data_IF_480113143746
#
_entry.id   IF_480113143746
#
_cell.length_a   1.000
_cell.length_b   1.000
_cell.length_c   1.000
_cell.angle_alpha   90.00
_cell.angle_beta   90.00
_cell.angle_gamma   90.00
#
_symmetry.space_group_name_H-M   'P 1'
#
loop_
_entity.id
_entity.type
_entity.pdbx_description
1 polymer ?
#
# COMPACT_ATOMS: atom_id res chain seq x y z
N UNK A 1 -2.66 -11.72 -37.23
CA UNK A 1 -2.85 -12.13 -37.21
C UNK A 1 -2.80 -12.35 -36.36
N UNK A 2 -2.97 -11.68 -36.55
CA UNK A 2 -3.17 -12.04 -36.21
C UNK A 2 -3.39 -12.15 -35.98
N UNK A 3 -2.76 -11.73 -35.85
CA UNK A 3 -3.94 -11.85 -35.56
C UNK A 3 -3.23 -11.46 -34.97
N UNK A 4 -2.97 -11.00 -35.17
CA UNK A 4 -3.08 -11.12 -34.60
C UNK A 4 -3.42 -10.91 -34.39
N UNK A 5 -3.14 -10.40 -34.43
CA UNK A 5 -3.30 -10.44 -33.73
C UNK A 5 -3.80 -10.31 -33.13
N UNK A 6 -3.04 -9.21 -33.50
CA UNK A 6 -3.22 -9.59 -32.80
C UNK A 6 -3.32 -9.01 -32.62
N UNK A 7 -2.85 -9.08 -32.03
CA UNK A 7 -2.32 -8.31 -32.09
C UNK A 7 -2.16 -8.41 -31.52
N UNK A 8 -1.89 -7.87 -32.34
CA UNK A 8 -1.85 -7.84 -31.58
C UNK A 8 -1.96 -7.97 -31.29
N UNK A 9 -1.55 -7.43 -31.61
CA UNK A 9 -0.80 -7.62 -31.07
C UNK A 9 -1.18 -7.36 -31.23
N UNK A 10 -0.47 -7.13 -30.70
CA UNK A 10 0.02 -7.13 -29.79
C UNK A 10 0.07 -6.43 -29.93
N UNK A 11 0.41 -6.56 -29.41
CA UNK A 11 0.74 -6.16 -29.25
C UNK A 11 0.58 -5.98 -28.52
N UNK A 12 1.01 -5.99 -29.26
CA UNK A 12 1.09 -5.86 -28.40
C UNK A 12 1.45 -5.66 -28.36
N UNK A 13 1.74 -5.52 -28.61
CA UNK A 13 2.18 -5.84 -27.49
C UNK A 13 2.21 -5.65 -26.75
N UNK A 14 2.60 -5.55 -26.97
CA UNK A 14 3.52 -5.85 -25.99
C UNK A 14 3.44 -5.62 -25.89
N UNK A 15 4.17 -4.87 -26.09
CA UNK A 15 3.99 -5.15 -25.03
C UNK A 15 4.54 -5.31 -24.65
N UNK A 16 4.73 -4.90 -25.10
CA UNK A 16 5.04 -5.57 -24.50
C UNK A 16 4.41 -6.15 -24.08
N UNK A 17 5.32 -6.03 -23.50
CA UNK A 17 5.70 -7.04 -23.00
C UNK A 17 5.65 -6.97 -22.04
N UNK A 18 5.61 -7.56 -21.87
CA UNK A 18 6.24 -8.15 -21.25
C UNK A 18 6.96 -7.56 -20.17
N UNK A 19 7.57 -6.99 -19.49
CA UNK A 19 7.89 -6.63 -18.68
C UNK A 19 7.52 -5.65 -17.74
N UNK A 20 6.89 -4.74 -18.64
CA UNK A 20 6.13 -3.97 -18.13
C UNK A 20 5.38 -4.29 -16.83
N UNK A 21 5.02 -5.78 -16.63
CA UNK A 21 4.23 -6.08 -15.47
C UNK A 21 4.88 -5.70 -14.34
N UNK A 22 6.53 -6.00 -14.38
CA UNK A 22 7.37 -6.13 -13.05
C UNK A 22 7.35 -4.55 -12.79
N UNK A 23 7.73 -3.74 -13.75
CA UNK A 23 7.42 -2.04 -13.83
C UNK A 23 6.00 -1.82 -12.73
N UNK A 24 5.31 -2.29 -13.32
CA UNK A 24 4.16 -2.03 -12.18
C UNK A 24 3.85 -2.43 -10.83
N UNK A 25 4.75 -3.07 -10.43
CA UNK A 25 5.00 -4.15 -9.14
C UNK A 25 5.29 -3.18 -7.82
N UNK A 26 4.48 -3.02 -6.87
CA UNK A 26 4.62 -1.96 -5.83
C UNK A 26 5.28 -2.99 -4.60
N UNK A 27 6.50 -2.81 -4.34
CA UNK A 27 6.96 -3.08 -3.37
C UNK A 27 7.12 -2.02 -1.54
N UNK A 28 7.14 -2.97 -1.36
CA UNK A 28 7.47 -2.08 0.41
C UNK A 28 8.07 -1.09 0.22
N UNK A 29 9.59 -1.39 -0.44
CA UNK A 29 10.56 -0.26 -0.47
C UNK A 29 9.99 1.05 -1.46
N UNK A 30 8.96 0.98 -1.58
CA UNK A 30 8.10 2.31 -2.64
C UNK A 30 7.51 2.98 -1.87
N UNK A 31 6.85 2.13 -0.43
CA UNK A 31 6.50 2.74 0.90
C UNK A 31 6.74 3.57 1.83
N UNK A 32 8.25 3.01 1.95
CA UNK A 32 9.06 3.84 2.94
C UNK A 32 9.12 5.21 3.31
N UNK A 33 9.56 6.23 2.29
CA UNK A 33 9.21 7.31 2.35
C UNK A 33 7.70 8.42 2.65
N UNK A 34 6.84 7.73 2.44
CA UNK A 34 5.71 8.09 2.72
C UNK A 34 5.44 7.67 4.44
N UNK A 35 5.64 6.10 4.74
CA UNK A 35 5.70 5.96 6.16
C UNK A 35 6.56 7.04 7.09
N UNK A 36 7.77 7.33 6.64
CA UNK A 36 8.68 7.63 7.16
C UNK A 36 8.81 9.39 7.41
N UNK A 37 7.26 9.92 6.64
CA UNK A 37 7.37 11.33 6.57
C UNK A 37 5.96 11.29 7.36
N UNK A 38 5.20 10.37 7.30
CA UNK A 38 3.71 10.68 7.71
C UNK A 38 3.27 9.93 9.10
N UNK A 39 4.18 8.78 9.38
CA UNK A 39 3.85 7.48 10.26
C UNK A 39 4.21 7.23 11.22
N UNK A 40 5.57 7.51 10.76
CA UNK A 40 7.01 7.01 11.97
C UNK A 40 6.66 7.46 13.39
N UNK A 41 6.24 8.66 12.75
CA UNK A 41 6.43 9.69 14.30
C UNK A 41 5.28 8.81 15.80
N UNK A 42 4.67 8.34 15.20
CA UNK A 42 3.58 7.59 16.13
C UNK A 42 3.65 5.91 16.00
N UNK A 43 4.35 5.60 14.40
CA UNK A 43 4.30 3.88 14.34
C UNK A 43 5.70 3.78 14.06
N UNK A 44 6.55 3.71 14.62
CA UNK A 44 8.25 2.71 14.49
C UNK A 44 8.26 2.46 16.08
N UNK A 45 9.85 1.82 15.97
CA UNK A 45 10.09 1.33 16.71
C UNK A 45 10.51 1.98 18.02
N UNK A 46 10.79 3.03 17.62
CA UNK A 46 10.92 4.25 18.95
C UNK A 46 9.74 4.68 19.37
N UNK A 47 8.45 4.85 18.50
CA UNK A 47 7.37 4.82 18.85
C UNK A 47 6.16 4.36 18.47
N UNK A 48 6.12 3.30 18.97
CA UNK A 48 5.02 2.10 18.63
C UNK A 48 3.68 2.11 19.93
N UNK A 49 3.81 2.85 20.87
CA UNK A 49 3.00 2.79 22.24
C UNK A 49 1.62 3.26 21.23
N UNK A 50 1.25 3.15 19.99
CA UNK A 50 -0.05 3.40 19.82
C UNK A 50 -0.21 1.82 19.26
N UNK A 51 -1.17 1.02 19.63
CA UNK A 51 -1.39 -0.32 19.48
C UNK A 51 -0.46 -0.86 18.88
N UNK A 52 1.04 -1.06 19.50
CA UNK A 52 1.92 -1.60 19.49
C UNK A 52 2.59 -1.46 17.59
N UNK A 53 1.87 -0.67 17.33
CA UNK A 53 2.41 -0.87 15.84
C UNK A 53 3.57 -0.25 15.17
N UNK A 54 4.58 -1.24 14.55
CA UNK A 54 5.46 -0.79 13.92
C UNK A 54 5.76 -0.58 12.35
N UNK A 55 5.53 0.40 11.99
CA UNK A 55 5.81 0.60 10.26
C UNK A 55 7.19 0.91 9.89
N UNK A 56 8.09 0.61 10.46
CA UNK A 56 9.71 1.02 9.83
C UNK A 56 10.46 -0.51 8.91
N UNK A 57 9.87 -1.77 9.28
CA UNK A 57 10.21 -2.27 8.67
C UNK A 57 8.99 -3.36 7.61
N UNK A 58 9.54 -3.97 7.20
CA UNK A 58 8.63 -4.69 6.30
C UNK A 58 8.02 -5.97 7.26
N UNK A 59 9.13 -6.65 8.16
CA UNK A 59 8.45 -7.75 9.05
C UNK A 59 7.51 -7.06 9.92
N UNK A 60 7.83 -6.22 10.71
CA UNK A 60 7.14 -5.10 11.70
C UNK A 60 5.87 -4.94 10.86
N UNK A 61 5.88 -4.88 9.88
CA UNK A 61 4.27 -3.66 9.21
C UNK A 61 3.72 -5.29 9.06
N UNK A 62 3.94 -6.07 8.62
CA UNK A 62 3.11 -7.29 8.28
C UNK A 62 3.01 -8.38 9.53
N UNK A 63 3.38 -8.20 10.44
CA UNK A 63 3.14 -8.79 12.05
C UNK A 63 1.89 -7.59 12.56
N UNK A 64 1.71 -6.60 12.15
CA UNK A 64 0.76 -5.73 12.60
C UNK A 64 0.84 -5.54 13.79
N UNK A 65 -0.77 -4.66 14.24
CA UNK A 65 -0.76 -4.07 15.64
C UNK A 65 -1.42 -5.40 16.60
N UNK A 66 -1.39 -4.62 17.71
CA UNK A 66 -1.69 -5.53 19.28
C UNK A 66 -3.11 -6.24 18.67
N UNK A 67 -3.49 -5.21 17.81
CA UNK A 67 -5.18 -5.83 17.47
C UNK A 67 -5.07 -7.10 16.16
N UNK A 68 -3.63 -7.41 15.96
CA UNK A 68 -3.57 -8.25 14.58
C UNK A 68 -3.08 -7.34 13.48
N UNK A 69 -3.31 -8.38 12.54
CA UNK A 69 -2.52 -7.93 11.31
C UNK A 69 -3.31 -6.91 10.66
N UNK A 70 -2.72 -6.09 10.21
CA UNK A 70 -2.92 -4.60 9.84
C UNK A 70 -3.62 -4.56 7.74
N UNK A 71 -3.08 -5.73 7.00
CA UNK A 71 -2.89 -5.53 5.85
C UNK A 71 -3.22 -7.56 5.67
N UNK A 72 -4.38 -7.48 4.81
CA UNK A 72 -4.61 -8.58 3.80
C UNK A 72 -4.14 -8.29 2.17
N UNK A 73 -3.47 -9.52 2.43
CA UNK A 73 -2.12 -9.42 1.00
C UNK A 73 -3.75 -9.19 -0.22
N UNK A 74 -3.56 -8.74 -1.03
CA UNK A 74 -4.46 -8.98 -2.09
C UNK A 74 -5.70 -8.17 -2.25
N UNK A 75 -6.06 -7.92 -0.67
CA UNK A 75 -7.13 -7.08 -0.26
C UNK A 75 -7.23 -5.98 0.44
N UNK A 76 -6.66 -5.05 -0.15
CA UNK A 76 -6.70 -3.38 0.36
C UNK A 76 -8.18 -3.15 0.79
N UNK A 77 -9.71 -3.70 0.48
CA UNK A 77 -10.32 -2.91 0.85
C UNK A 77 -10.62 -3.70 2.45
N UNK A 78 -10.52 -4.66 2.39
CA UNK A 78 -10.23 -5.91 4.39
C UNK A 78 -9.01 -5.55 4.51
N UNK A 79 -8.07 -4.54 4.40
CA UNK A 79 -6.53 -4.11 5.17
C UNK A 79 -6.82 -2.68 5.80
N UNK A 80 -6.94 -2.62 7.36
CA UNK A 80 -6.75 -1.91 7.77
C UNK A 80 -5.95 -0.48 7.63
N UNK A 81 -4.62 -0.73 7.34
CA UNK A 81 -3.57 0.42 6.96
C UNK A 81 -4.46 1.14 5.93
N UNK A 82 -5.16 0.30 4.57
CA UNK A 82 -5.77 1.30 3.42
C UNK A 82 -6.92 1.37 4.40
N UNK A 83 -8.09 1.33 4.51
CA UNK A 83 -9.28 1.45 5.33
C UNK A 83 -8.92 2.95 6.17
N UNK A 84 -8.17 3.04 6.68
CA UNK A 84 -7.43 3.97 7.76
C UNK A 84 -7.08 5.17 7.56
N UNK A 85 -6.63 5.10 6.23
CA UNK A 85 -5.75 5.83 5.07
C UNK A 85 -6.90 6.74 4.13
N UNK A 86 -7.44 5.48 3.66
CA UNK A 86 -8.95 6.00 2.48
C UNK A 86 -10.03 7.13 3.52
N UNK A 87 -10.00 6.44 4.91
CA UNK A 87 -11.07 7.47 5.65
C UNK A 87 -12.57 6.35 5.42
N UNK A 88 -12.84 5.04 5.33
CA UNK A 88 -13.50 3.84 4.53
C UNK A 88 -13.47 3.14 6.05
N UNK A 89 -12.91 2.97 7.18
CA UNK A 89 -12.79 2.17 7.97
C UNK A 89 -13.80 2.15 8.92
N UNK A 90 -14.13 1.70 10.04
CA UNK A 90 -15.06 1.68 11.13
C UNK A 90 -15.02 2.21 11.95
N UNK A 91 -14.02 2.75 12.49
CA UNK A 91 -14.18 3.45 13.82
C UNK A 91 -12.74 3.53 14.44
N UNK A 92 -12.53 4.90 15.11
CA UNK A 92 -11.36 5.39 15.22
C UNK A 92 -11.17 6.64 14.56
N UNK A 93 -10.18 7.09 14.77
CA UNK A 93 -9.75 8.34 13.27
C UNK A 93 -8.93 7.83 12.42
N UNK A 94 -9.43 9.04 11.40
CA UNK A 94 -8.75 8.49 10.29
C UNK A 94 -6.95 9.07 10.17
N UNK A 95 -5.90 8.07 9.68
CA UNK A 95 -4.85 8.31 9.49
C UNK A 95 -4.30 8.99 8.55
N UNK A 96 -3.20 9.66 8.31
CA UNK A 96 -2.90 10.11 9.90
C UNK A 96 -3.53 11.24 10.64
N UNK A 97 -3.42 10.92 11.71
CA UNK A 97 -4.18 11.35 12.81
C UNK A 97 -3.81 13.27 12.51
N UNK A 98 -2.71 13.30 12.64
CA UNK A 98 -2.50 14.72 12.41
C UNK A 98 -2.62 15.28 11.43
N UNK A 99 -3.15 15.06 10.36
CA UNK A 99 -3.54 15.71 9.29
C UNK A 99 -4.79 14.88 8.56
N UNK A 100 -5.51 14.45 9.18
CA UNK A 100 -6.65 13.43 8.51
C UNK A 100 -7.06 13.84 6.93
N UNK A 101 -6.65 14.61 6.08
CA UNK A 101 -7.10 15.06 4.41
C UNK A 101 -5.59 15.10 3.99
N UNK A 102 -4.64 13.91 4.44
CA UNK A 102 -3.42 14.22 4.02
C UNK A 102 -4.13 13.41 2.28
N UNK A 103 -4.19 12.01 2.80
CA UNK A 103 -4.89 11.25 1.37
C UNK A 103 -5.60 12.08 0.29
N UNK A 104 -6.76 12.79 0.91
CA UNK A 104 -7.33 13.33 -0.02
C UNK A 104 -6.79 14.32 -0.98
N UNK A 105 -5.42 15.21 -0.19
CA UNK A 105 -4.64 16.34 -1.24
C UNK A 105 -3.66 15.54 -1.91
N UNK A 106 -3.56 14.18 -1.68
CA UNK A 106 -2.58 13.56 -2.28
C UNK A 106 -3.03 11.81 -2.30
N UNK A 107 -3.94 11.58 -3.34
CA UNK A 107 -4.52 10.40 -4.01
C UNK A 107 -3.24 9.67 -4.38
N UNK A 108 -2.29 10.47 -5.30
CA UNK A 108 -1.29 9.49 -5.34
C UNK A 108 -0.36 8.65 -4.22
N UNK A 109 -0.13 8.93 -3.42
CA UNK A 109 0.45 8.43 -2.02
C UNK A 109 -1.34 7.31 -1.40
N UNK A 110 -2.22 7.77 -1.88
CA UNK A 110 -2.83 6.24 -1.07
C UNK A 110 -3.21 5.34 -2.11
N UNK A 111 -3.19 5.54 -3.15
CA UNK A 111 -3.23 4.51 -4.72
C UNK A 111 -1.70 3.75 -4.54
N UNK A 112 -0.88 4.07 -3.97
CA UNK A 112 0.85 3.57 -3.69
C UNK A 112 0.43 2.40 -2.52
N UNK A 113 -0.42 3.09 -1.20
CA UNK A 113 -0.97 1.63 -0.09
C UNK A 113 -1.64 0.94 -0.62
N UNK A 114 -2.08 1.10 -1.73
CA UNK A 114 -3.92 0.00 -2.41
C UNK A 114 -3.14 -0.48 -2.84
N UNK A 115 -2.06 -0.33 -4.32
CA UNK A 115 -1.92 -1.24 -4.80
C UNK A 115 -0.78 -2.13 -4.41
N UNK A 116 0.13 -1.85 -3.57
CA UNK A 116 1.05 -2.47 -2.52
C UNK A 116 -0.10 -3.58 -2.09
N UNK A 117 -0.80 -3.59 -1.29
CA UNK A 117 -1.58 -4.58 -0.93
C UNK A 117 -2.18 -5.24 -1.82
N UNK A 118 -2.90 -4.57 -3.34
CA UNK A 118 -3.57 -5.49 -4.05
C UNK A 118 -2.67 -6.83 -4.90
N UNK A 119 -1.47 -6.24 -4.66
CA UNK A 119 -0.34 -7.07 -5.67
C UNK A 119 0.36 -8.16 -4.72
N UNK A 120 -0.12 -8.08 -3.48
CA UNK A 120 0.12 -8.75 -2.60
C UNK A 120 1.14 -8.88 -1.33
N UNK A 121 1.11 -7.14 -1.13
CA UNK A 121 2.18 -6.76 0.39
C UNK A 121 3.48 -7.27 -0.38
N UNK A 122 4.38 -7.10 -1.42
CA UNK A 122 5.80 -7.63 -1.51
C UNK A 122 6.94 -6.76 -1.15
N UNK A 123 7.53 -7.41 -0.46
CA UNK A 123 8.68 -6.74 0.19
C UNK A 123 9.76 -6.53 -0.64
#
# INVERSE_FOLDING_TARGET
IIYVSCEDSIEDDKKKEDNAVVEDTVRFSDLTTLFENRCYHCHSEQEYSFYALNLDSYESTMLGSQHGPIVTPYEPENSLLYTKSAGTHLSGERMPQDDTTFFNNHPDKLDLIHDWIYFGCLE
#
